data_IF_618153129601
#
_entry.id   IF_618153129601
#
_cell.length_a   1.000
_cell.length_b   1.000
_cell.length_c   1.000
_cell.angle_alpha   90.00
_cell.angle_beta   90.00
_cell.angle_gamma   90.00
#
_symmetry.space_group_name_H-M   'P 1'
#
loop_
_entity.id
_entity.type
_entity.pdbx_description
1 polymer ?
#
# COMPACT_ATOMS: atom_id res chain seq x y z
N UNK A 1 37.55 25.77 36.38
CA UNK A 1 38.50 25.94 35.38
C UNK A 1 39.83 25.50 35.84
N UNK A 2 40.47 24.74 35.75
CA UNK A 2 41.88 24.66 35.67
C UNK A 2 42.51 23.38 34.93
N UNK A 3 42.83 23.58 34.12
CA UNK A 3 43.18 22.83 32.80
C UNK A 3 44.55 23.89 31.86
N UNK A 4 45.71 24.39 33.35
CA UNK A 4 46.88 24.58 32.63
C UNK A 4 48.03 24.67 33.66
N UNK A 5 48.31 23.15 33.63
CA UNK A 5 50.03 22.97 34.56
C UNK A 5 49.76 21.49 34.55
N UNK A 6 51.14 21.19 33.28
CA UNK A 6 52.38 20.34 33.25
C UNK A 6 52.99 20.23 32.22
N UNK A 7 53.60 21.32 31.49
CA UNK A 7 54.37 20.49 30.19
C UNK A 7 55.49 21.16 30.66
N UNK A 8 56.70 20.29 31.79
CA UNK A 8 58.04 20.03 31.54
C UNK A 8 58.63 19.56 32.70
N UNK A 9 58.92 18.54 32.43
CA UNK A 9 60.43 18.10 32.72
C UNK A 9 60.64 16.58 32.64
N UNK A 10 60.88 15.61 31.41
CA UNK A 10 61.44 14.81 31.22
C UNK A 10 62.83 14.80 30.19
N UNK A 11 63.86 15.04 30.63
CA UNK A 11 64.78 14.98 29.95
C UNK A 11 65.60 13.67 30.10
N UNK A 12 65.63 12.65 29.78
CA UNK A 12 66.80 11.57 30.09
C UNK A 12 66.17 10.36 29.39
N UNK A 13 67.63 10.04 28.77
CA UNK A 13 67.44 8.75 27.66
C UNK A 13 66.93 8.65 25.93
N UNK A 14 67.91 8.25 25.36
CA UNK A 14 67.49 8.72 24.02
C UNK A 14 66.37 7.27 23.22
N UNK A 15 65.18 7.91 22.71
CA UNK A 15 64.84 7.27 21.22
C UNK A 15 63.87 8.56 20.77
N UNK A 16 64.05 9.35 19.94
CA UNK A 16 62.84 9.90 19.82
C UNK A 16 62.12 9.38 18.80
N UNK A 17 61.96 7.91 19.28
CA UNK A 17 60.87 7.27 18.43
C UNK A 17 60.72 7.94 17.28
N UNK A 18 60.51 7.69 15.81
CA UNK A 18 59.92 8.72 14.92
C UNK A 18 58.36 8.14 15.31
N UNK A 19 57.51 9.22 15.05
CA UNK A 19 56.40 9.23 15.36
C UNK A 19 55.53 8.70 14.25
N UNK A 20 56.73 8.74 13.13
CA UNK A 20 55.76 8.49 11.60
C UNK A 20 56.97 7.11 11.26
N UNK A 21 56.00 6.20 11.64
CA UNK A 21 56.62 4.83 10.77
C UNK A 21 56.65 4.92 9.19
N UNK A 22 58.13 5.49 8.74
CA UNK A 22 58.38 5.38 7.33
C UNK A 22 57.75 4.58 6.16
N UNK A 23 57.85 2.99 6.97
CA UNK A 23 57.33 2.29 6.10
C UNK A 23 56.81 1.31 6.38
N UNK A 24 55.88 2.25 6.82
CA UNK A 24 54.28 1.75 7.26
C UNK A 24 53.71 1.56 5.27
N UNK A 25 53.08 0.69 5.67
CA UNK A 25 52.98 0.06 4.10
C UNK A 25 51.32 0.29 3.32
N UNK A 26 51.54 1.42 3.30
CA UNK A 26 50.37 2.55 2.26
C UNK A 26 49.25 1.38 1.32
N UNK A 27 49.95 0.38 1.14
CA UNK A 27 48.92 -0.48 0.26
C UNK A 27 47.90 -1.01 1.60
N UNK A 28 48.31 -1.50 2.39
CA UNK A 28 47.43 -2.20 3.51
C UNK A 28 46.21 -0.83 4.03
N UNK A 29 46.65 0.62 3.69
CA UNK A 29 45.52 1.34 4.58
C UNK A 29 44.82 1.33 2.60
N UNK A 30 45.24 1.89 1.70
CA UNK A 30 44.58 1.36 0.45
C UNK A 30 43.68 0.17 0.19
N UNK A 31 44.14 -0.67 0.82
CA UNK A 31 43.13 -2.06 0.43
C UNK A 31 41.87 -2.35 1.88
N UNK A 32 42.21 -1.56 2.82
CA UNK A 32 41.39 -1.34 3.94
C UNK A 32 40.44 -0.07 3.62
N UNK A 33 40.59 1.01 2.79
CA UNK A 33 39.79 1.71 2.29
C UNK A 33 39.18 1.07 1.02
N UNK A 34 39.66 0.62 0.22
CA UNK A 34 38.78 0.16 -0.65
C UNK A 34 37.97 -0.82 -0.15
N UNK A 35 38.00 -1.85 0.95
CA UNK A 35 37.41 -2.50 1.15
C UNK A 35 35.85 -2.27 2.13
N UNK A 36 36.33 -1.13 2.78
CA UNK A 36 35.25 -0.28 3.64
C UNK A 36 34.29 0.00 2.53
N UNK A 37 34.81 1.04 1.41
CA UNK A 37 34.01 1.58 0.57
C UNK A 37 33.15 0.43 -0.61
N UNK A 38 33.82 -0.70 -0.12
CA UNK A 38 33.09 -1.89 -1.49
C UNK A 38 31.80 -2.16 -0.47
N UNK A 39 31.94 -2.70 1.16
CA UNK A 39 31.32 -2.81 1.61
C UNK A 39 30.08 -1.46 1.73
N UNK A 40 30.34 -0.74 1.76
CA UNK A 40 29.35 0.42 1.89
C UNK A 40 28.80 0.68 0.77
N UNK A 41 28.69 0.43 -0.65
CA UNK A 41 27.87 0.68 -1.75
C UNK A 41 27.30 -0.77 -1.92
N UNK A 42 27.81 -1.90 -1.22
CA UNK A 42 26.82 -3.04 -1.19
C UNK A 42 25.73 -2.55 -0.29
N UNK A 43 25.86 -1.91 0.57
CA UNK A 43 24.81 -1.70 1.64
C UNK A 43 23.92 -0.54 1.13
N UNK A 44 24.48 0.46 0.49
CA UNK A 44 23.87 1.67 -0.08
C UNK A 44 22.80 0.83 -1.06
N UNK A 45 23.21 0.35 -2.22
CA UNK A 45 22.87 -0.46 -3.29
C UNK A 45 21.79 -0.57 -2.91
N UNK A 46 21.49 -2.13 -1.57
CA UNK A 46 20.54 -3.00 -1.03
C UNK A 46 19.39 -1.71 -0.64
N UNK A 47 19.87 -0.49 0.01
CA UNK A 47 18.79 0.49 0.88
C UNK A 47 18.32 0.82 -0.32
N UNK A 48 18.98 0.80 -1.63
CA UNK A 48 18.31 2.15 -2.56
C UNK A 48 17.44 1.10 -3.52
N UNK A 49 18.01 0.11 -3.48
CA UNK A 49 16.73 -1.47 -4.43
C UNK A 49 15.61 -1.28 -3.51
N UNK A 50 15.73 -1.34 -2.11
CA UNK A 50 14.49 -1.66 -1.71
C UNK A 50 13.34 -0.17 -1.67
N UNK A 51 13.99 0.53 -1.35
CA UNK A 51 13.45 1.89 -1.25
C UNK A 51 12.78 2.56 -2.96
N UNK A 52 13.42 1.80 -3.83
CA UNK A 52 12.94 2.34 -5.35
C UNK A 52 11.75 0.88 -5.36
N UNK A 53 11.98 -0.36 -4.53
CA UNK A 53 10.74 -1.23 -4.84
C UNK A 53 9.59 -0.91 -3.81
N UNK A 54 9.52 -0.23 -3.12
CA UNK A 54 8.72 0.51 -2.39
C UNK A 54 7.63 1.46 -3.38
N UNK A 55 9.02 2.33 -3.49
CA UNK A 55 8.41 3.50 -4.34
C UNK A 55 7.30 2.66 -5.87
N UNK A 56 8.34 1.69 -6.56
CA UNK A 56 7.56 1.56 -7.60
C UNK A 56 5.81 0.64 -7.50
N UNK A 57 6.08 0.12 -6.00
CA UNK A 57 4.62 -0.75 -5.71
C UNK A 57 3.73 0.34 -4.96
N UNK A 58 3.83 1.30 -4.57
CA UNK A 58 3.10 2.54 -3.82
C UNK A 58 2.64 3.07 -4.97
N UNK A 59 3.61 3.36 -6.25
CA UNK A 59 2.76 4.48 -7.20
C UNK A 59 2.29 3.22 -8.33
N UNK A 60 1.96 2.25 -8.53
CA UNK A 60 1.68 1.23 -9.00
C UNK A 60 0.12 0.70 -8.37
N UNK A 61 0.05 0.73 -7.18
CA UNK A 61 -1.02 1.25 -5.96
C UNK A 61 -2.02 2.04 -6.53
N UNK A 62 -1.40 3.20 -6.66
CA UNK A 62 -2.01 4.37 -6.40
C UNK A 62 -2.25 4.90 -8.00
N UNK A 63 -1.96 4.48 -9.01
CA UNK A 63 -2.11 4.35 -10.09
C UNK A 63 -3.60 3.09 -10.51
N UNK A 64 -3.60 1.89 -10.04
CA UNK A 64 -4.55 1.11 -10.23
C UNK A 64 -5.89 1.73 -9.61
N UNK A 65 -6.20 2.02 -8.32
CA UNK A 65 -6.68 2.90 -6.98
C UNK A 65 -7.43 3.85 -7.96
N UNK A 66 -6.33 4.75 -8.87
CA UNK A 66 -7.16 6.17 -9.58
C UNK A 66 -7.59 5.44 -10.42
N UNK A 67 -7.44 4.49 -11.50
CA UNK A 67 -8.20 4.12 -12.40
C UNK A 67 -9.23 3.15 -12.17
N UNK A 68 -9.26 2.79 -10.89
CA UNK A 68 -10.48 2.01 -10.99
C UNK A 68 -11.84 3.38 -9.75
N UNK A 69 -11.01 3.92 -9.02
CA UNK A 69 -12.10 5.11 -8.51
C UNK A 69 -11.86 5.89 -9.73
N UNK A 70 -11.44 6.27 -10.81
CA UNK A 70 -11.88 7.74 -11.15
C UNK A 70 -12.97 7.26 -12.52
N UNK A 71 -12.73 5.87 -12.69
CA UNK A 71 -13.74 5.09 -13.76
C UNK A 71 -15.47 5.29 -13.58
N UNK A 72 -15.72 4.91 -12.10
CA UNK A 72 -17.00 4.94 -11.05
C UNK A 72 -16.92 6.37 -11.04
N UNK A 73 -16.22 7.38 -10.50
CA UNK A 73 -16.56 8.60 -10.38
C UNK A 73 -17.12 9.21 -11.18
N UNK A 74 -16.66 9.43 -12.86
CA UNK A 74 -16.56 9.82 -13.56
C UNK A 74 -18.16 9.85 -13.81
N UNK A 75 -18.97 8.88 -14.22
CA UNK A 75 -20.26 8.72 -14.86
C UNK A 75 -21.48 9.91 -13.57
N UNK A 76 -20.79 9.57 -12.20
CA UNK A 76 -21.48 10.30 -11.13
C UNK A 76 -21.51 12.01 -11.02
N UNK A 77 -20.26 12.02 -11.48
CA UNK A 77 -19.81 14.02 -11.61
C UNK A 77 -20.58 14.22 -12.88
N UNK A 78 -20.42 13.71 -14.34
CA UNK A 78 -21.43 14.32 -15.65
C UNK A 78 -22.99 14.28 -15.36
N UNK A 79 -23.23 13.08 -14.66
CA UNK A 79 -24.39 13.37 -14.24
C UNK A 79 -25.12 14.28 -13.25
N UNK A 80 -24.23 14.51 -12.56
CA UNK A 80 -24.10 15.39 -11.26
C UNK A 80 -24.58 17.14 -11.90
N UNK A 81 -23.77 16.97 -12.70
CA UNK A 81 -23.56 17.81 -13.71
C UNK A 81 -24.34 18.48 -14.85
N UNK A 82 -25.00 17.20 -15.25
CA UNK A 82 -25.98 17.51 -16.17
C UNK A 82 -27.42 17.73 -15.35
N UNK A 83 -27.68 17.17 -14.41
CA UNK A 83 -28.67 18.10 -13.61
C UNK A 83 -28.14 19.13 -13.20
N UNK A 84 -27.16 20.03 -13.03
CA UNK A 84 -27.13 21.25 -12.49
C UNK A 84 -27.30 22.15 -13.38
N UNK A 85 -26.31 21.61 -14.86
CA UNK A 85 -27.18 22.43 -15.90
C UNK A 85 -28.48 22.65 -16.45
N UNK A 86 -29.36 21.17 -16.06
CA UNK A 86 -30.82 21.47 -16.48
C UNK A 86 -31.39 22.59 -15.83
N UNK A 87 -30.87 22.39 -13.87
CA UNK A 87 -31.45 23.01 -12.82
C UNK A 87 -31.40 24.23 -13.41
N UNK A 88 -30.32 25.51 -14.10
CA UNK A 88 -29.87 25.81 -14.36
C UNK A 88 -30.71 26.69 -15.31
N UNK A 89 -31.11 25.67 -16.44
CA UNK A 89 -31.82 26.03 -17.55
C UNK A 89 -33.57 25.99 -17.12
N UNK A 90 -33.86 25.82 -15.77
CA UNK A 90 -35.12 25.65 -15.74
C UNK A 90 -35.54 26.68 -14.81
N UNK A 91 -34.11 27.67 -14.00
CA UNK A 91 -34.50 28.77 -13.61
C UNK A 91 -34.14 29.72 -14.63
N UNK A 92 -33.98 29.57 -15.51
CA UNK A 92 -33.95 30.86 -16.48
C UNK A 92 -35.41 31.09 -17.18
N UNK A 93 -35.80 30.07 -17.58
CA UNK A 93 -37.10 29.62 -18.44
C UNK A 93 -38.55 29.51 -17.29
N UNK A 94 -38.45 30.20 -16.10
CA UNK A 94 -39.11 30.21 -15.40
C UNK A 94 -40.49 28.70 -15.38
N UNK A 95 -39.80 27.61 -15.32
CA UNK A 95 -40.07 26.63 -15.68
C UNK A 95 -41.12 25.79 -14.12
N UNK A 96 -41.96 25.65 -13.89
CA UNK A 96 -42.36 25.34 -12.67
C UNK A 96 -41.77 24.98 -11.05
N UNK A 97 -42.10 25.48 -10.34
CA UNK A 97 -41.41 25.09 -9.27
C UNK A 97 -41.00 23.57 -8.98
N UNK A 98 -42.38 23.13 -8.89
CA UNK A 98 -42.43 21.16 -9.03
C UNK A 98 -41.00 20.65 -9.94
N UNK A 99 -40.49 21.19 -11.00
CA UNK A 99 -39.55 20.14 -11.80
C UNK A 99 -38.50 20.88 -11.23
N UNK A 100 -38.48 21.88 -10.70
CA UNK A 100 -36.56 22.59 -9.90
C UNK A 100 -37.03 21.70 -8.93
N UNK A 101 -38.26 21.58 -7.86
CA UNK A 101 -38.09 20.15 -6.70
C UNK A 101 -37.57 18.93 -6.83
N UNK A 102 -38.24 18.24 -8.76
CA UNK A 102 -37.75 17.35 -8.74
C UNK A 102 -36.44 17.10 -9.00
N UNK A 103 -35.69 18.33 -9.80
CA UNK A 103 -34.57 18.04 -10.00
C UNK A 103 -33.14 18.26 -8.65
N UNK A 104 -33.79 18.80 -7.53
CA UNK A 104 -33.13 18.89 -7.00
C UNK A 104 -33.15 17.48 -5.41
N UNK A 105 -34.22 16.80 -5.21
CA UNK A 105 -34.13 15.37 -5.11
C UNK A 105 -33.41 14.58 -6.14
N UNK A 106 -33.23 14.43 -7.28
CA UNK A 106 -32.43 13.73 -8.22
C UNK A 106 -31.25 14.21 -7.66
N UNK A 107 -30.67 15.57 -7.67
CA UNK A 107 -29.21 15.49 -7.36
C UNK A 107 -29.09 15.15 -5.66
N UNK A 108 -29.61 15.17 -4.80
CA UNK A 108 -29.43 14.34 -3.56
C UNK A 108 -29.25 13.44 -3.36
N UNK A 109 -30.46 12.54 -4.51
CA UNK A 109 -29.95 10.91 -4.71
C UNK A 109 -28.94 10.72 -5.39
N UNK A 110 -28.27 11.38 -6.37
CA UNK A 110 -26.80 11.69 -7.16
C UNK A 110 -25.79 11.51 -5.72
N UNK A 111 -25.93 12.62 -5.02
CA UNK A 111 -24.92 12.56 -3.87
C UNK A 111 -24.81 11.55 -3.13
N UNK A 112 -26.30 10.46 -2.51
CA UNK A 112 -26.59 9.46 -1.63
C UNK A 112 -26.08 8.37 -2.27
N UNK A 113 -26.15 8.21 -3.11
CA UNK A 113 -25.09 6.88 -3.95
C UNK A 113 -23.48 6.80 -4.64
N UNK A 114 -23.41 8.15 -4.85
CA UNK A 114 -22.03 8.92 -4.97
C UNK A 114 -21.12 8.55 -3.17
N UNK A 115 -21.86 8.87 -2.51
CA UNK A 115 -20.88 8.43 -1.20
C UNK A 115 -21.29 6.81 -0.74
N UNK A 116 -22.19 6.14 -0.83
CA UNK A 116 -22.70 4.73 -0.90
C UNK A 116 -21.70 3.82 -1.83
N UNK A 117 -21.33 4.28 -3.10
CA UNK A 117 -20.48 3.65 -3.68
C UNK A 117 -18.75 3.79 -3.17
N UNK A 118 -18.67 5.23 -3.04
CA UNK A 118 -17.41 5.52 -2.39
C UNK A 118 -16.85 4.94 -0.82
N UNK A 119 -17.41 4.78 -0.05
CA UNK A 119 -17.78 4.17 1.09
C UNK A 119 -17.66 2.70 0.77
N UNK A 120 -17.90 2.02 -0.32
CA UNK A 120 -17.95 0.55 -0.41
C UNK A 120 -16.90 0.24 -1.04
N UNK A 121 -16.04 0.99 -1.78
CA UNK A 121 -14.37 1.28 -2.83
C UNK A 121 -13.20 1.37 -1.61
N UNK A 122 -13.66 2.48 -0.54
CA UNK A 122 -13.15 2.14 0.75
C UNK A 122 -13.07 1.02 1.27
N UNK A 123 -14.03 0.07 1.98
CA UNK A 123 -13.43 -1.07 2.43
C UNK A 123 -13.63 -2.01 1.64
N UNK A 124 -13.05 -2.39 0.35
CA UNK A 124 -12.35 -3.07 -0.38
C UNK A 124 -11.04 -3.58 -0.43
N UNK A 125 -10.62 -1.94 -0.15
CA UNK A 125 -9.24 -2.00 -0.08
C UNK A 125 -8.51 -1.98 1.85
N UNK A 126 -9.65 -2.48 2.32
CA UNK A 126 -9.30 -2.63 3.83
C UNK A 126 -9.50 -4.01 4.67
N UNK A 127 -9.17 -4.83 3.16
CA UNK A 127 -8.50 -6.21 3.44
C UNK A 127 -7.41 -5.93 4.04
N UNK A 128 -6.82 -6.59 5.25
CA UNK A 128 -5.58 -6.64 6.03
C UNK A 128 -4.53 -7.14 4.84
N UNK A 129 -3.46 -6.51 4.47
CA UNK A 129 -2.26 -6.44 3.13
C UNK A 129 -1.50 -7.18 4.21
N UNK A 130 -0.71 -8.56 4.15
CA UNK A 130 0.06 -9.45 4.17
C UNK A 130 1.40 -8.19 4.35
N UNK A 131 1.58 -6.77 3.86
CA UNK A 131 2.16 -5.85 4.48
C UNK A 131 2.27 -5.28 5.70
N UNK A 132 0.96 -5.55 6.44
CA UNK A 132 0.29 -4.57 7.46
C UNK A 132 0.44 -5.74 8.90
N UNK A 133 0.85 -6.82 8.33
CA UNK A 133 1.52 -8.18 8.94
C UNK A 133 2.91 -8.15 9.26
N UNK A 134 3.74 -7.88 8.21
CA UNK A 134 4.87 -7.98 7.92
C UNK A 134 5.41 -6.85 9.00
N UNK A 135 5.03 -5.56 9.14
CA UNK A 135 5.42 -4.43 9.69
C UNK A 135 4.82 -4.31 11.39
N UNK A 136 4.00 -5.64 11.36
CA UNK A 136 4.00 -6.13 12.57
C UNK A 136 4.94 -6.63 13.54
N UNK A 137 4.83 -7.64 12.41
CA UNK A 137 6.47 -9.28 12.44
C UNK A 137 7.28 -8.46 12.66
N UNK A 138 8.22 -7.12 12.37
CA UNK A 138 9.11 -6.40 12.11
C UNK A 138 9.24 -5.53 13.21
N UNK A 139 8.18 -5.28 14.16
CA UNK A 139 8.03 -4.41 15.52
C UNK A 139 8.51 -5.39 16.71
N UNK A 140 8.22 -6.91 16.35
CA UNK A 140 8.41 -7.49 17.55
C UNK A 140 9.62 -7.70 17.23
N UNK A 141 10.59 -7.66 17.89
CA UNK A 141 11.80 -7.69 18.18
C UNK A 141 12.58 -8.82 18.41
N UNK A 142 12.35 -10.20 17.70
CA UNK A 142 12.94 -11.27 17.52
C UNK A 142 14.48 -11.19 17.63
N UNK A 143 15.25 -10.33 18.35
CA UNK A 143 16.66 -10.55 18.12
C UNK A 143 17.10 -10.65 19.45
N UNK A 144 16.85 -11.86 19.84
CA UNK A 144 17.41 -12.55 21.32
C UNK A 144 18.62 -13.37 20.34
N UNK A 145 19.34 -12.72 20.40
CA UNK A 145 21.12 -13.71 20.41
C UNK A 145 20.92 -13.79 21.92
N UNK A 146 20.99 -15.39 22.31
CA UNK A 146 21.55 -15.60 23.38
C UNK A 146 23.27 -15.31 23.44
N UNK A 147 23.64 -14.44 24.48
CA UNK A 147 25.12 -14.51 24.89
C UNK A 147 25.69 -15.83 25.00
N UNK A 148 26.65 -15.77 24.17
CA UNK A 148 27.99 -16.75 24.19
C UNK A 148 28.70 -16.25 25.66
N UNK A 149 28.63 -17.35 26.31
CA UNK A 149 30.24 -17.63 27.07
C UNK A 149 30.29 -19.28 27.31
N UNK A 150 31.80 -19.49 26.99
CA UNK A 150 32.31 -20.08 27.50
C UNK A 150 33.35 -20.79 26.71
N UNK A 151 35.25 -20.15 26.43
CA UNK A 151 35.85 -21.24 26.31
C UNK A 151 36.25 -22.71 26.73
N UNK A 152 36.70 -23.39 26.79
CA UNK A 152 37.63 -24.31 26.99
C UNK A 152 37.86 -25.69 25.49
N UNK A 153 39.42 -25.72 25.55
CA UNK A 153 40.09 -26.38 25.33
C UNK A 153 40.03 -27.39 25.03
N UNK A 154 40.68 -28.03 23.88
CA UNK A 154 41.43 -29.23 23.21
C UNK A 154 39.90 -31.17 24.02
N UNK A 155 40.22 -31.40 22.90
CA UNK A 155 39.97 -32.83 22.33
C UNK A 155 39.33 -34.32 22.63
N UNK A 156 38.96 -34.91 21.71
CA UNK A 156 38.22 -36.34 21.86
C UNK A 156 36.96 -36.68 21.91
N UNK A 157 36.43 -37.10 20.85
CA UNK A 157 36.16 -38.21 20.36
C UNK A 157 34.79 -38.55 21.05
N UNK A 158 33.89 -38.90 20.77
CA UNK A 158 33.21 -40.05 20.29
C UNK A 158 31.22 -40.20 19.73
N UNK A 159 30.59 -40.10 18.73
CA UNK A 159 29.61 -41.08 18.26
C UNK A 159 28.50 -39.93 18.67
N UNK A 160 27.33 -39.55 18.21
CA UNK A 160 26.28 -40.22 17.45
C UNK A 160 25.71 -39.23 16.64
N UNK A 161 25.68 -40.39 15.13
CA UNK A 161 24.33 -40.52 14.22
C UNK A 161 24.15 -38.89 13.39
N UNK A 162 25.03 -39.65 11.74
CA UNK A 162 24.46 -39.68 11.03
C UNK A 162 23.13 -40.37 10.71
N UNK A 163 21.94 -39.62 9.75
CA UNK A 163 21.39 -39.86 8.41
C UNK A 163 20.37 -38.87 8.16
N UNK A 164 20.43 -39.02 6.89
CA UNK A 164 19.87 -38.26 6.12
C UNK A 164 18.05 -38.32 5.54
N UNK A 165 17.85 -37.19 5.13
CA UNK A 165 16.56 -37.64 4.28
C UNK A 165 15.43 -37.93 4.98
N UNK A 166 14.13 -36.85 4.26
CA UNK A 166 12.76 -37.28 3.36
C UNK A 166 12.17 -36.48 3.11
N UNK A 167 12.31 -35.81 1.75
CA UNK A 167 11.12 -35.35 1.67
C UNK A 167 9.86 -36.29 0.67
N UNK A 168 8.68 -35.74 0.67
CA UNK A 168 7.42 -36.01 0.06
C UNK A 168 6.74 -37.35 0.65
N UNK A 169 5.18 -37.22 0.43
CA UNK A 169 3.98 -38.30 0.05
C UNK A 169 3.42 -38.29 1.87
N UNK A 170 2.21 -38.02 1.85
CA UNK A 170 0.93 -38.62 1.59
C UNK A 170 0.59 -38.83 3.17
N UNK A 171 -0.65 -38.65 3.78
CA UNK A 171 -1.74 -39.56 4.20
C UNK A 171 -2.75 -38.73 4.24
N UNK A 172 -3.83 -39.05 3.47
CA UNK A 172 -5.19 -38.77 3.61
C UNK A 172 -5.79 -39.52 4.42
N UNK A 173 -7.18 -39.26 5.16
CA UNK A 173 -8.72 -40.07 5.19
C UNK A 173 -8.38 -40.46 6.55
N UNK A 174 -9.63 -39.98 7.69
CA UNK A 174 -10.09 -40.66 8.01
C UNK A 174 -11.59 -39.66 8.19
N UNK A 175 -12.65 -40.18 8.06
CA UNK A 175 -14.02 -39.14 7.84
C UNK A 175 -14.42 -38.61 9.08
N UNK A 176 -15.05 -37.49 9.01
CA UNK A 176 -16.35 -37.39 9.68
C UNK A 176 -17.00 -36.13 9.70
N UNK A 177 -17.36 -35.70 8.39
CA UNK A 177 -18.91 -35.85 8.12
C UNK A 177 -19.76 -34.39 8.63
N UNK A 178 -19.13 -33.40 7.75
CA UNK A 178 -19.93 -32.39 7.45
C UNK A 178 -20.06 -31.83 6.16
N UNK A 179 -20.80 -31.28 5.19
CA UNK A 179 -20.49 -31.31 4.07
C UNK A 179 -19.51 -29.61 3.60
N UNK A 180 -18.46 -29.89 2.59
CA UNK A 180 -17.86 -29.50 2.06
C UNK A 180 -18.54 -28.99 1.06
N UNK A 181 -19.76 -28.09 1.07
CA UNK A 181 -20.37 -27.65 -0.33
C UNK A 181 -20.45 -25.84 -0.21
N UNK A 182 -19.60 -25.06 -0.58
CA UNK A 182 -19.42 -23.84 -0.69
C UNK A 182 -18.64 -23.19 -1.73
N UNK A 183 -18.20 -24.18 -2.44
CA UNK A 183 -16.80 -23.18 -3.79
C UNK A 183 -18.27 -23.18 -4.63
N UNK A 184 -19.05 -22.56 -4.12
CA UNK A 184 -19.93 -21.68 -5.22
C UNK A 184 -20.92 -20.08 -4.34
N UNK A 185 -19.83 -19.53 -3.47
CA UNK A 185 -20.15 -18.41 -3.23
C UNK A 185 -19.99 -17.05 -3.83
N UNK A 186 -20.03 -17.00 -5.16
CA UNK A 186 -19.84 -15.94 -6.03
C UNK A 186 -21.26 -16.01 -6.82
N UNK A 187 -22.11 -16.87 -6.49
CA UNK A 187 -23.45 -16.33 -7.29
C UNK A 187 -24.09 -15.04 -6.37
N UNK A 188 -24.65 -14.50 -7.47
CA UNK A 188 -25.33 -13.23 -7.34
C UNK A 188 -26.44 -13.65 -5.89
N UNK A 189 -26.03 -12.68 -5.03
CA UNK A 189 -26.61 -12.30 -4.49
C UNK A 189 -27.00 -10.88 -3.65
N UNK A 190 -27.70 -10.63 -5.17
CA UNK A 190 -29.16 -10.01 -5.24
C UNK A 190 -29.76 -10.42 -4.46
N UNK A 191 -30.69 -8.83 -3.89
CA UNK A 191 -31.88 -9.32 -2.28
C UNK A 191 -31.28 -9.09 -1.62
N UNK A 192 -30.90 -8.42 -1.48
CA UNK A 192 -31.25 -7.48 -0.12
C UNK A 192 -31.41 -6.11 -0.63
N UNK A 193 -33.43 -5.62 -0.62
CA UNK A 193 -33.76 -4.58 -0.93
C UNK A 193 -33.22 -3.53 -0.24
N UNK A 194 -32.39 -2.73 -0.46
CA UNK A 194 -32.07 -1.56 0.09
C UNK A 194 -32.40 0.16 -0.85
N UNK A 195 -33.18 0.76 -0.17
CA UNK A 195 -34.49 1.88 -0.76
C UNK A 195 -33.59 2.87 -0.92
N UNK A 196 -32.08 2.57 -1.76
CA UNK A 196 -31.13 3.28 -1.80
C UNK A 196 -31.19 3.42 -3.34
N UNK A 197 -31.30 4.50 -4.07
CA UNK A 197 -31.35 4.94 -5.91
C UNK A 197 -30.01 4.22 -6.39
N UNK A 198 -30.68 3.27 -7.59
CA UNK A 198 -29.61 3.09 -8.40
C UNK A 198 -29.30 3.90 -9.52
N UNK A 199 -28.15 3.89 -9.53
CA UNK A 199 -27.71 4.67 -10.67
C UNK A 199 -28.29 4.59 -12.19
N UNK A 200 -28.88 3.80 -12.32
CA UNK A 200 -29.79 3.49 -13.83
C UNK A 200 -31.01 4.05 -13.37
N UNK A 201 -31.69 4.15 -12.47
CA UNK A 201 -33.22 4.31 -11.87
C UNK A 201 -32.47 6.12 -11.94
N UNK A 202 -31.85 6.88 -11.72
CA UNK A 202 -31.46 7.96 -11.72
C UNK A 202 -31.38 8.27 -12.86
N UNK A 203 -30.36 7.40 -13.92
CA UNK A 203 -30.75 8.30 -15.47
C UNK A 203 -32.10 7.83 -15.75
N UNK A 204 -32.61 6.90 -15.54
CA UNK A 204 -33.59 6.96 -16.26
C UNK A 204 -34.89 8.31 -16.11
N UNK A 205 -35.17 8.48 -14.26
CA UNK A 205 -35.59 9.98 -14.28
C UNK A 205 -34.95 11.39 -15.01
N UNK A 206 -33.64 11.11 -14.61
CA UNK A 206 -32.75 12.33 -15.76
C UNK A 206 -33.50 12.10 -17.12
N UNK A 207 -33.28 11.21 -17.89
CA UNK A 207 -34.02 11.31 -19.32
C UNK A 207 -35.00 11.19 -19.76
N UNK A 208 -36.43 11.16 -18.61
CA UNK A 208 -37.88 11.71 -18.48
C UNK A 208 -37.99 12.71 -18.59
N UNK A 209 -36.96 13.46 -17.36
CA UNK A 209 -37.12 14.89 -17.78
C UNK A 209 -36.66 15.88 -18.68
N UNK A 210 -35.60 15.31 -19.60
CA UNK A 210 -34.75 15.56 -20.85
C UNK A 210 -36.04 15.71 -21.67
N UNK A 211 -36.36 14.62 -21.60
CA UNK A 211 -37.84 14.60 -22.74
C UNK A 211 -39.04 15.53 -22.53
N UNK A 212 -39.56 15.90 -21.14
CA UNK A 212 -40.66 16.40 -20.52
C UNK A 212 -40.56 17.98 -20.74
N UNK A 213 -38.51 18.44 -20.85
CA UNK A 213 -38.25 19.54 -21.16
C UNK A 213 -37.95 20.07 -22.52
N UNK A 214 -38.29 19.31 -23.44
CA UNK A 214 -37.80 19.20 -24.71
C UNK A 214 -36.61 20.05 -25.32
N UNK A 215 -35.74 19.31 -24.12
CA UNK A 215 -34.26 19.83 -24.33
C UNK A 215 -33.69 18.73 -25.69
N UNK A 216 -32.48 19.30 -26.34
CA UNK A 216 -31.64 18.75 -27.11
C UNK A 216 -31.73 17.07 -27.50
N UNK A 217 -31.54 16.57 -28.14
CA UNK A 217 -31.31 15.01 -28.12
C UNK A 217 -30.11 14.84 -27.70
N UNK A 218 -28.91 15.51 -28.03
CA UNK A 218 -27.53 15.30 -27.64
C UNK A 218 -27.35 15.11 -25.89
N UNK A 219 -27.86 15.72 -25.49
CA UNK A 219 -28.18 15.09 -23.82
C UNK A 219 -29.01 13.90 -23.82
N UNK A 220 -29.82 13.87 -24.22
CA UNK A 220 -30.39 12.34 -23.87
C UNK A 220 -29.43 11.24 -25.15
N UNK A 221 -28.85 11.66 -25.59
CA UNK A 221 -27.57 10.88 -26.63
C UNK A 221 -26.34 10.67 -25.14
N UNK A 222 -25.96 11.39 -24.56
CA UNK A 222 -25.13 11.57 -23.88
C UNK A 222 -25.21 10.74 -22.09
N UNK A 223 -26.71 10.97 -22.16
CA UNK A 223 -27.07 9.96 -20.95
C UNK A 223 -27.13 8.92 -21.14
N UNK A 224 -26.98 8.15 -22.42
CA UNK A 224 -27.29 6.55 -22.79
C UNK A 224 -26.07 6.17 -23.01
N UNK A 225 -24.70 7.56 -22.92
CA UNK A 225 -23.41 6.34 -22.56
C UNK A 225 -22.36 6.55 -21.31
N UNK A 226 -23.25 6.90 -20.67
CA UNK A 226 -22.94 6.93 -19.10
C UNK A 226 -23.36 5.36 -18.65
#
# INVERSE_FOLDING_TARGET
MSWVQRATLVQGSGEEGDVFDEEADESLLVQREWRSHMLRRVKEGYRDGMDAGKAVTLQQGFNQGYKEGADVIINYGQLRGTLSALLSWCRLHDNGSALINKINNLLDAVGQCEEYVLRHLKSITSQPHVVDLLDSLQDMDLSHVAPAEKKMDEAKDERLCENNAELHKNCSKSLSEADCSSLECCRIREHARSENPSLTWILEQTAGLVKQLGVSLDVLQHLKQL
#
